data_IF_375713401090
#
_entry.id   IF_375713401090
#
_cell.length_a   1.000
_cell.length_b   1.000
_cell.length_c   1.000
_cell.angle_alpha   90.00
_cell.angle_beta   90.00
_cell.angle_gamma   90.00
#
_symmetry.space_group_name_H-M   'P 1'
#
loop_
_entity.id
_entity.type
_entity.pdbx_description
1 polymer ?
#
# COMPACT_ATOMS: atom_id res chain seq x y z
N UNK A 1 7.73 16.07 -33.91
CA UNK A 1 8.23 15.32 -33.39
C UNK A 1 7.33 13.96 -32.89
N UNK A 2 8.45 12.79 -32.57
CA UNK A 2 7.86 11.48 -33.39
C UNK A 2 7.48 10.68 -31.80
N UNK A 3 5.85 10.33 -31.60
CA UNK A 3 5.04 10.31 -30.76
C UNK A 3 5.66 8.76 -30.22
N UNK A 4 6.39 8.91 -28.87
CA UNK A 4 7.17 7.29 -28.23
C UNK A 4 5.93 6.22 -28.46
N UNK A 5 6.15 5.13 -29.24
CA UNK A 5 5.10 3.88 -29.20
C UNK A 5 4.84 3.74 -27.79
N UNK A 6 3.55 3.51 -27.21
CA UNK A 6 3.02 3.08 -26.40
C UNK A 6 3.59 2.12 -26.09
N UNK A 7 4.09 1.87 -24.84
CA UNK A 7 4.62 0.49 -24.28
C UNK A 7 3.87 -0.61 -24.12
N UNK A 8 3.80 -1.93 -23.87
CA UNK A 8 3.17 -2.66 -24.03
C UNK A 8 2.44 -3.21 -22.82
N UNK A 9 1.18 -3.43 -22.61
CA UNK A 9 0.54 -3.44 -21.30
C UNK A 9 0.79 -4.07 -20.60
N UNK A 10 1.74 -5.32 -20.87
CA UNK A 10 2.28 -6.28 -20.03
C UNK A 10 3.20 -5.71 -18.86
N UNK A 11 4.58 -4.90 -19.77
CA UNK A 11 5.49 -4.20 -19.22
C UNK A 11 4.80 -2.90 -18.08
N UNK A 12 3.92 -2.26 -18.83
CA UNK A 12 3.35 -1.28 -17.61
C UNK A 12 2.63 -2.00 -16.50
N UNK A 13 2.01 -3.25 -16.17
CA UNK A 13 1.21 -3.98 -15.03
C UNK A 13 2.95 -4.25 -14.41
N UNK A 14 3.62 -5.36 -14.68
CA UNK A 14 5.21 -5.22 -14.06
C UNK A 14 5.70 -4.41 -13.44
N UNK A 15 5.82 -3.08 -14.32
CA UNK A 15 6.78 -2.02 -13.46
C UNK A 15 6.05 -1.90 -11.73
N UNK A 16 4.02 -1.39 -12.72
CA UNK A 16 3.63 -1.04 -11.39
C UNK A 16 3.92 -2.24 -10.45
N UNK A 17 3.38 -3.51 -10.38
CA UNK A 17 3.12 -4.68 -9.27
C UNK A 17 4.92 -4.34 -8.43
N UNK A 18 5.81 -4.25 -9.72
CA UNK A 18 7.39 -4.24 -8.28
C UNK A 18 7.40 -2.75 -7.55
N UNK A 19 6.89 -1.46 -8.34
CA UNK A 19 7.08 -0.59 -7.41
C UNK A 19 6.19 -0.60 -6.35
N UNK A 20 4.89 -1.22 -5.92
CA UNK A 20 4.10 -0.88 -5.06
C UNK A 20 4.36 -2.10 -3.98
N UNK A 21 5.24 -3.53 -4.77
CA UNK A 21 5.71 -4.24 -3.74
C UNK A 21 7.51 -3.86 -3.15
N UNK A 22 7.65 -3.19 -3.69
CA UNK A 22 8.91 -2.51 -3.05
C UNK A 22 8.47 -1.23 -2.04
N UNK A 23 7.59 -0.47 -2.35
CA UNK A 23 7.02 0.64 -1.06
C UNK A 23 6.43 -0.22 -0.04
N UNK A 24 5.57 -1.37 -0.39
CA UNK A 24 5.17 -1.90 1.08
C UNK A 24 6.14 -2.80 1.61
N UNK A 25 6.76 -3.37 0.86
CA UNK A 25 7.94 -4.15 1.61
C UNK A 25 9.09 -3.02 2.46
N UNK A 26 9.28 -2.08 2.38
CA UNK A 26 9.98 -0.54 2.60
C UNK A 26 9.36 -0.62 4.00
N UNK A 27 7.96 -0.69 4.43
CA UNK A 27 7.88 -0.54 5.54
C UNK A 27 7.28 -2.28 6.80
N UNK A 28 8.63 -1.86 7.82
CA UNK A 28 8.65 -3.44 8.46
C UNK A 28 7.12 -3.39 9.14
N UNK A 29 6.50 -2.27 9.79
CA UNK A 29 5.49 -2.52 10.42
C UNK A 29 4.25 -3.48 9.79
N UNK A 30 4.01 -3.00 8.49
CA UNK A 30 3.11 -3.78 7.47
C UNK A 30 3.73 -5.30 7.46
N UNK A 31 4.87 -5.09 7.19
CA UNK A 31 5.48 -6.94 6.88
C UNK A 31 5.22 -7.66 8.75
N UNK A 32 5.01 -6.71 9.59
CA UNK A 32 4.87 -7.43 11.06
C UNK A 32 3.49 -7.61 11.09
N UNK A 33 2.56 -6.96 10.80
CA UNK A 33 1.04 -7.35 10.61
C UNK A 33 0.72 -7.75 9.58
N UNK A 34 1.42 -8.60 8.77
CA UNK A 34 1.29 -8.99 7.88
C UNK A 34 0.30 -8.63 6.37
N UNK A 35 0.19 -7.54 6.56
CA UNK A 35 -0.99 -6.81 5.42
C UNK A 35 -0.48 -7.02 3.97
N UNK A 36 -0.88 -7.28 3.06
CA UNK A 36 -0.92 -7.73 1.66
C UNK A 36 -1.73 -6.42 0.69
N UNK A 37 -1.08 -6.28 -0.15
CA UNK A 37 -1.62 -5.33 -1.32
C UNK A 37 -2.00 -6.13 -2.98
N UNK A 38 -3.39 -6.19 -2.75
CA UNK A 38 -3.76 -6.53 -4.14
C UNK A 38 -3.97 -5.59 -5.40
N UNK A 39 -3.66 -5.21 -6.17
CA UNK A 39 -3.90 -4.35 -7.55
C UNK A 39 -4.68 -4.26 -8.73
N UNK A 40 -5.73 -3.98 -8.36
CA UNK A 40 -6.73 -3.95 -9.51
C UNK A 40 -7.44 -3.20 -10.41
N UNK A 41 -6.15 -2.67 -11.56
CA UNK A 41 -6.45 -1.59 -12.52
C UNK A 41 -5.79 -0.50 -11.47
N UNK A 42 -6.38 0.53 -11.25
CA UNK A 42 -6.00 1.83 -10.59
C UNK A 42 -6.52 1.73 -9.01
N UNK A 43 -7.39 0.84 -8.75
CA UNK A 43 -7.46 0.52 -7.48
C UNK A 43 -6.67 -0.62 -6.39
N UNK A 44 -6.60 -0.48 -5.68
CA UNK A 44 -5.31 -0.68 -4.17
C UNK A 44 -6.44 -0.88 -3.52
N UNK A 45 -6.24 -3.00 -3.45
CA UNK A 45 -6.94 -3.62 -2.19
C UNK A 45 -6.18 -3.78 -0.95
N UNK A 46 -6.13 -3.31 0.28
CA UNK A 46 -5.35 -3.76 1.38
C UNK A 46 -6.14 -5.20 2.27
N UNK A 47 -5.39 -5.93 2.55
CA UNK A 47 -5.86 -7.48 3.09
C UNK A 47 -5.00 -7.49 4.49
N UNK A 48 -5.74 -8.26 5.46
CA UNK A 48 -5.12 -8.36 7.08
C UNK A 48 -5.79 -9.68 7.18
N UNK A 49 -4.85 -10.82 6.23
CA UNK A 49 -5.18 -12.27 6.95
C UNK A 49 -4.74 -12.41 8.49
N UNK A 50 -6.25 -13.45 8.84
CA UNK A 50 -6.40 -14.03 10.05
C UNK A 50 -4.94 -14.49 10.53
N UNK A 51 -4.46 -13.32 11.62
CA UNK A 51 -3.56 -14.23 12.71
C UNK A 51 -4.17 -14.16 14.30
N UNK A 52 -3.80 -14.91 14.89
CA UNK A 52 -4.02 -15.19 16.13
C UNK A 52 -3.32 -14.01 16.81
N UNK A 53 -1.93 -13.80 16.22
CA UNK A 53 -1.61 -12.64 17.39
C UNK A 53 -1.86 -11.40 17.21
N UNK A 54 -2.78 -11.14 16.22
CA UNK A 54 -3.77 -9.58 16.54
C UNK A 54 -5.04 -9.36 17.10
N UNK A 55 -5.36 -11.30 17.85
CA UNK A 55 -6.57 -11.22 18.40
C UNK A 55 -6.52 -10.38 20.36
N UNK A 56 -6.86 -9.35 20.22
CA UNK A 56 -7.29 -8.37 21.32
C UNK A 56 -7.88 -9.09 22.65
N UNK A 57 -9.31 -9.40 22.18
CA UNK A 57 -9.76 -10.41 23.23
C UNK A 57 -9.97 -12.01 22.96
N UNK A 58 -8.93 -12.40 23.42
CA UNK A 58 -9.10 -14.10 23.35
C UNK A 58 -10.69 -14.78 23.53
N UNK A 59 -11.53 -14.16 24.16
CA UNK A 59 -12.81 -14.70 24.94
C UNK A 59 -13.87 -14.60 23.69
N UNK A 60 -13.83 -13.59 23.14
CA UNK A 60 -14.58 -13.05 22.05
C UNK A 60 -13.95 -13.37 20.66
N UNK A 61 -13.43 -13.96 20.52
CA UNK A 61 -12.18 -14.16 19.27
C UNK A 61 -11.93 -12.74 18.78
N UNK A 62 -12.20 -11.51 19.17
CA UNK A 62 -12.07 -10.12 18.37
C UNK A 62 -10.60 -9.62 18.29
N UNK A 63 -10.82 -9.17 17.06
CA UNK A 63 -9.10 -8.32 16.49
C UNK A 63 -8.90 -6.82 17.66
N UNK A 64 -8.12 -7.09 17.66
CA UNK A 64 -7.21 -5.74 18.56
C UNK A 64 -7.56 -4.17 18.03
N UNK A 65 -8.57 -3.34 18.75
CA UNK A 65 -8.88 -2.54 17.90
C UNK A 65 -7.56 -1.60 17.26
N UNK A 66 -6.37 -1.67 17.85
CA UNK A 66 -5.20 -1.00 17.55
C UNK A 66 -4.37 -1.58 16.31
N UNK A 67 -4.72 -2.94 16.18
CA UNK A 67 -4.58 -3.61 14.74
C UNK A 67 -5.56 -3.04 13.45
N UNK A 68 -7.20 -2.65 13.51
CA UNK A 68 -8.02 -2.42 13.10
C UNK A 68 -7.34 -0.74 12.63
N UNK A 69 -7.16 0.11 13.65
CA UNK A 69 -6.82 1.35 13.11
C UNK A 69 -5.86 1.42 12.39
N UNK A 70 -4.43 0.66 12.81
CA UNK A 70 -2.76 0.42 12.04
C UNK A 70 -3.58 0.61 10.79
N UNK A 71 -4.17 -0.92 10.24
CA UNK A 71 -4.37 -1.75 9.29
C UNK A 71 -4.98 -0.33 7.93
N UNK A 72 -6.07 0.69 8.89
CA UNK A 72 -7.09 1.27 7.96
C UNK A 72 -5.97 2.68 7.70
N UNK A 73 -5.42 3.07 8.56
CA UNK A 73 -4.28 3.99 8.64
C UNK A 73 -3.05 3.42 7.57
N UNK A 74 -2.44 2.42 7.51
CA UNK A 74 -1.65 1.71 6.55
C UNK A 74 -2.06 2.00 5.33
N UNK A 75 -3.58 1.40 5.29
CA UNK A 75 -4.09 1.29 3.31
C UNK A 75 -4.09 2.66 3.03
N UNK A 76 -4.66 3.70 3.80
CA UNK A 76 -4.58 5.42 3.21
C UNK A 76 -3.21 6.04 3.30
N UNK A 77 -2.57 5.42 4.04
CA UNK A 77 -0.77 5.98 3.57
C UNK A 77 -0.53 5.32 2.39
N UNK A 78 -0.39 4.29 2.23
CA UNK A 78 -0.01 3.16 0.75
C UNK A 78 -0.73 4.01 -0.43
N UNK A 79 -2.23 3.99 -0.04
CA UNK A 79 -3.25 4.59 -1.35
C UNK A 79 -2.77 5.98 -1.64
N UNK A 80 -2.30 7.29 -1.25
CA UNK A 80 -1.77 8.23 -1.19
C UNK A 80 -0.55 8.23 -2.23
N UNK A 81 0.36 7.55 -1.28
CA UNK A 81 1.52 7.21 -2.06
C UNK A 81 1.33 6.69 -3.28
N UNK A 82 0.82 5.69 -3.65
CA UNK A 82 0.67 5.11 -5.05
C UNK A 82 0.47 5.92 -5.48
N UNK A 83 -0.94 6.55 -5.43
CA UNK A 83 -1.68 7.22 -6.35
C UNK A 83 -0.63 8.73 -7.27
N UNK A 84 -0.09 9.47 -5.49
CA UNK A 84 1.20 10.65 -6.54
C UNK A 84 2.53 9.76 -6.94
N UNK A 85 3.08 8.66 -6.84
CA UNK A 85 4.14 8.35 -7.43
C UNK A 85 3.83 7.95 -8.66
N UNK A 86 2.56 7.01 -8.99
CA UNK A 86 1.88 7.43 -10.03
C UNK A 86 1.79 7.89 -10.97
N UNK A 87 1.22 9.31 -10.49
CA UNK A 87 1.03 10.85 -11.40
C UNK A 87 2.74 11.41 -11.84
N UNK A 88 3.59 11.01 -10.88
CA UNK A 88 4.72 11.40 -11.22
C UNK A 88 5.23 10.57 -12.09
N UNK A 89 5.43 9.08 -12.42
CA UNK A 89 5.73 8.31 -13.03
C UNK A 89 4.96 8.54 -15.10
N UNK A 90 3.73 8.79 -14.68
CA UNK A 90 2.82 8.90 -16.08
C UNK A 90 3.33 10.29 -16.74
N UNK A 91 3.78 11.01 -15.76
CA UNK A 91 4.15 12.78 -16.27
C UNK A 91 5.76 12.37 -16.13
N UNK A 92 6.15 11.74 -16.41
CA UNK A 92 7.71 11.32 -16.81
C UNK A 92 9.15 11.88 -15.72
N UNK A 93 8.16 12.73 -14.52
CA UNK A 93 9.13 13.32 -13.84
C UNK A 93 10.07 11.75 -12.75
N UNK A 94 9.77 10.87 -12.53
CA UNK A 94 9.77 9.87 -11.86
C UNK A 94 10.33 8.68 -13.23
N UNK A 95 11.75 8.07 -13.12
CA UNK A 95 11.86 7.39 -13.42
C UNK A 95 11.72 5.91 -12.40
N UNK A 96 10.74 4.24 -13.23
CA UNK A 96 10.39 3.58 -12.71
C UNK A 96 11.79 2.77 -12.15
N UNK A 97 12.60 2.76 -12.88
CA UNK A 97 13.49 1.83 -12.89
C UNK A 97 14.62 2.39 -12.01
N UNK A 98 14.59 3.61 -11.55
CA UNK A 98 15.10 4.21 -10.09
C UNK A 98 14.18 3.91 -8.69
N UNK A 99 13.37 3.22 -8.65
CA UNK A 99 12.34 2.60 -7.86
C UNK A 99 12.73 1.49 -7.41
N UNK A 100 13.57 0.35 -8.46
CA UNK A 100 14.22 -0.90 -7.76
C UNK A 100 15.55 -0.09 -6.77
N UNK A 101 15.64 -0.84 -5.68
CA UNK A 101 16.72 -0.32 -4.43
C UNK A 101 17.23 0.78 -4.48
N UNK A 102 16.08 1.69 -4.93
CA UNK A 102 16.10 3.09 -4.02
C UNK A 102 15.71 3.06 -2.66
N UNK A 103 15.85 4.03 -1.97
CA UNK A 103 15.53 4.20 -0.48
C UNK A 103 13.59 4.50 -0.28
N UNK A 104 13.01 3.87 0.56
CA UNK A 104 12.09 4.06 0.76
C UNK A 104 11.01 5.44 -0.05
N UNK A 105 10.75 5.57 -1.33
CA UNK A 105 9.91 6.86 -0.87
C UNK A 105 9.42 7.72 0.03
N UNK A 106 9.85 8.81 0.24
CA UNK A 106 9.11 9.68 1.46
C UNK A 106 7.84 9.67 1.90
N UNK A 107 7.16 8.24 2.43
CA UNK A 107 6.02 8.63 2.94
C UNK A 107 5.15 9.88 3.34
N UNK A 108 3.80 9.84 2.94
CA UNK A 108 2.93 11.27 3.63
C UNK A 108 2.97 10.83 5.26
N UNK A 109 2.89 11.99 6.18
CA UNK A 109 2.62 11.75 7.15
C UNK A 109 1.56 11.74 7.79
N UNK A 110 0.89 11.14 8.17
CA UNK A 110 -0.97 11.51 8.73
C UNK A 110 -0.94 12.76 9.49
N UNK A 111 -1.74 13.42 9.25
CA UNK A 111 -2.04 14.83 10.06
C UNK A 111 -3.01 14.62 10.93
N UNK A 112 -4.23 14.06 10.83
CA UNK A 112 -5.23 13.18 11.66
C UNK A 112 -5.61 12.14 11.19
N UNK A 113 -6.45 11.30 12.05
CA UNK A 113 -7.33 10.04 11.63
C UNK A 113 -7.89 9.37 12.74
N UNK A 114 -9.04 8.98 12.08
CA UNK A 114 -10.41 9.26 12.71
C UNK A 114 -11.25 7.25 12.80
N UNK A 115 -11.41 6.66 13.33
CA UNK A 115 -11.79 5.57 13.55
C UNK A 115 -13.02 5.09 14.46
N UNK A 116 -14.17 4.81 13.26
CA UNK A 116 -15.64 4.54 13.99
C UNK A 116 -15.65 3.15 13.99
N UNK A 117 -16.06 2.22 15.30
CA UNK A 117 -15.87 1.14 15.39
C UNK A 117 -17.22 0.40 15.38
N UNK A 118 -17.81 0.07 14.46
CA UNK A 118 -19.51 -0.62 14.09
C UNK A 118 -19.19 -1.46 15.16
N UNK A 119 -18.99 -2.45 14.86
CA UNK A 119 -18.80 -3.93 15.23
C UNK A 119 -17.70 -4.60 15.82
N UNK A 120 -17.32 -5.98 16.61
CA UNK A 120 -16.61 -6.12 17.33
C UNK A 120 -15.82 -6.67 15.62
N UNK A 121 -14.71 -6.61 15.48
CA UNK A 121 -13.77 -7.40 14.17
C UNK A 121 -13.31 -8.72 14.57
#
# INVERSE_FOLDING_TARGET
MSRKRPEPVQVVKQRRDAALRSLVHGVPYIQFLGIEFDRRGDELTAVLPFDERLIGNPFLPALHGGVTAAFLEVTAIIELSWSTIWEEMESGRLDPASLEGAPVPRLPKTIDFTVDYLRSG
#
